data_IF_587774063003
#
_entry.id   IF_587774063003
#
_cell.length_a   1.000
_cell.length_b   1.000
_cell.length_c   1.000
_cell.angle_alpha   90.00
_cell.angle_beta   90.00
_cell.angle_gamma   90.00
#
_symmetry.space_group_name_H-M   'P 1'
#
loop_
_entity.id
_entity.type
_entity.pdbx_description
1 polymer ?
#
# COMPACT_ATOMS: atom_id res chain seq x y z
N UNK A 1 6.61 4.26 49.99
CA UNK A 1 7.01 2.96 49.91
C UNK A 1 5.60 2.17 49.35
N UNK A 2 6.26 1.69 48.22
CA UNK A 2 5.30 0.46 47.26
C UNK A 2 4.83 -0.68 48.04
N UNK A 3 3.33 -0.77 47.74
CA UNK A 3 3.28 -2.01 48.70
C UNK A 3 3.14 -3.94 48.18
N UNK A 4 4.01 -4.85 48.63
CA UNK A 4 4.57 -5.82 48.47
C UNK A 4 3.69 -6.86 47.54
N UNK A 5 4.28 -7.56 46.28
CA UNK A 5 3.93 -8.18 44.95
C UNK A 5 3.75 -9.28 46.13
N UNK A 6 2.42 -10.04 46.43
CA UNK A 6 2.04 -11.57 46.57
C UNK A 6 2.61 -12.09 45.54
N UNK A 7 3.14 -13.45 45.87
CA UNK A 7 3.58 -14.51 44.95
C UNK A 7 2.43 -15.60 44.59
N UNK A 8 2.43 -15.86 43.05
CA UNK A 8 1.62 -17.15 42.53
C UNK A 8 2.20 -18.39 43.20
N UNK A 9 0.73 -19.33 44.19
CA UNK A 9 0.87 -20.40 44.43
C UNK A 9 0.78 -21.74 43.74
N UNK A 10 1.67 -22.01 42.97
CA UNK A 10 1.30 -23.17 42.14
C UNK A 10 0.74 -24.53 42.83
N UNK A 11 -0.55 -24.88 41.97
CA UNK A 11 -0.97 -26.59 42.29
C UNK A 11 -0.08 -27.24 42.36
N UNK A 12 -0.70 -28.87 43.08
CA UNK A 12 0.05 -30.10 42.90
C UNK A 12 -0.94 -30.63 41.58
N UNK A 13 -0.31 -31.81 40.90
CA UNK A 13 -0.54 -33.02 40.08
C UNK A 13 -1.74 -34.05 40.88
N UNK A 14 -2.91 -34.22 40.33
CA UNK A 14 -3.72 -34.95 40.41
C UNK A 14 -4.18 -36.29 39.56
N UNK A 15 -3.53 -37.46 40.22
CA UNK A 15 -3.73 -38.56 39.23
C UNK A 15 -5.12 -38.78 38.85
N UNK A 16 -4.57 -39.85 37.40
CA UNK A 16 -5.36 -40.62 36.85
C UNK A 16 -6.55 -41.47 37.40
N UNK A 17 -8.09 -41.44 37.26
CA UNK A 17 -8.40 -42.58 37.06
C UNK A 17 -9.14 -43.19 35.97
N UNK A 18 -8.99 -44.60 35.94
CA UNK A 18 -9.77 -45.10 34.44
C UNK A 18 -11.09 -45.51 34.85
N UNK A 19 -11.52 -45.96 33.34
CA UNK A 19 -12.33 -46.92 33.11
C UNK A 19 -14.10 -46.65 33.48
N UNK A 20 -14.39 -46.39 31.98
CA UNK A 20 -16.33 -47.26 31.97
C UNK A 20 -16.30 -46.58 30.34
N UNK A 21 -16.66 -48.07 29.47
CA UNK A 21 -17.08 -48.04 28.59
C UNK A 21 -18.54 -47.55 28.26
N UNK A 22 -18.84 -47.28 27.13
CA UNK A 22 -20.14 -47.62 26.40
C UNK A 22 -20.11 -47.48 24.98
N UNK A 23 -20.57 -47.97 24.34
CA UNK A 23 -20.45 -48.12 22.91
C UNK A 23 -22.09 -47.63 21.89
N UNK A 24 -21.98 -47.11 20.66
CA UNK A 24 -23.05 -46.99 20.21
C UNK A 24 -24.04 -45.86 20.13
N UNK A 25 -23.49 -45.17 18.75
CA UNK A 25 -24.33 -44.89 17.60
C UNK A 25 -24.20 -43.59 16.89
N UNK A 26 -24.12 -43.70 16.02
CA UNK A 26 -24.13 -42.67 14.89
C UNK A 26 -24.33 -41.57 14.99
N UNK A 27 -23.56 -40.10 15.13
CA UNK A 27 -23.84 -39.06 14.67
C UNK A 27 -23.26 -38.65 13.54
N UNK A 28 -23.79 -37.81 12.46
CA UNK A 28 -23.23 -37.44 11.01
C UNK A 28 -22.17 -36.54 11.86
N UNK A 29 -20.84 -36.81 11.08
CA UNK A 29 -19.43 -35.90 11.51
C UNK A 29 -20.04 -34.79 11.25
N UNK A 30 -20.11 -33.64 11.56
CA UNK A 30 -20.29 -32.44 11.69
C UNK A 30 -18.80 -32.01 10.91
N UNK A 31 -18.60 -31.22 9.99
CA UNK A 31 -17.61 -31.13 9.41
C UNK A 31 -16.76 -30.23 10.10
N UNK A 32 -15.15 -31.13 10.32
CA UNK A 32 -14.32 -30.91 10.97
C UNK A 32 -13.62 -30.08 10.87
N UNK A 33 -13.68 -28.59 12.03
CA UNK A 33 -13.18 -27.18 11.51
C UNK A 33 -11.36 -27.57 10.84
N UNK A 34 -11.23 -27.29 9.66
CA UNK A 34 -9.85 -27.42 9.26
C UNK A 34 -8.32 -27.06 10.72
N UNK A 35 -7.64 -27.57 10.49
CA UNK A 35 -6.56 -26.99 11.51
C UNK A 35 -5.84 -25.83 11.24
N UNK A 36 -5.42 -24.96 12.02
CA UNK A 36 -4.66 -24.25 11.47
C UNK A 36 -3.05 -24.33 10.80
N UNK A 37 -2.70 -25.29 11.10
CA UNK A 37 -1.17 -25.56 10.35
C UNK A 37 -1.52 -26.40 9.10
N UNK A 38 -2.69 -26.69 8.30
CA UNK A 38 -3.72 -26.97 7.13
C UNK A 38 -3.35 -25.60 6.51
N UNK A 39 -3.24 -24.74 6.70
CA UNK A 39 -3.55 -23.07 6.54
C UNK A 39 -2.67 -22.41 5.84
N UNK A 40 -2.06 -22.59 4.36
CA UNK A 40 -1.53 -21.94 4.31
C UNK A 40 -1.32 -20.55 4.38
N UNK A 41 0.00 -19.58 4.63
CA UNK A 41 -0.21 -17.89 4.92
C UNK A 41 -0.85 -17.57 3.30
N UNK A 42 -1.34 -15.94 3.30
CA UNK A 42 -1.40 -15.89 2.07
C UNK A 42 -1.25 -14.18 2.13
N UNK A 43 -1.16 -13.75 1.26
CA UNK A 43 -0.64 -11.65 1.22
C UNK A 43 -2.00 -11.01 1.85
N UNK A 44 -1.85 -10.10 2.08
CA UNK A 44 -2.94 -9.05 2.63
C UNK A 44 -3.23 -8.25 1.59
N UNK A 45 -4.63 -7.63 0.69
CA UNK A 45 -4.48 -7.62 -0.52
C UNK A 45 -4.30 -5.92 -0.27
N UNK A 46 -4.54 -5.40 0.60
CA UNK A 46 -4.13 -3.88 0.91
C UNK A 46 -2.95 -3.55 0.94
N UNK A 47 -2.12 -4.40 1.72
CA UNK A 47 -0.91 -3.61 2.28
C UNK A 47 0.06 -4.67 2.14
N UNK A 48 0.30 -6.04 1.52
CA UNK A 48 1.35 -6.67 0.74
C UNK A 48 1.57 -7.44 2.18
N UNK A 49 1.18 -7.97 3.07
CA UNK A 49 1.46 -8.10 4.44
C UNK A 49 0.76 -9.68 4.32
N UNK A 50 2.15 -10.37 5.10
CA UNK A 50 1.27 -12.16 5.57
C UNK A 50 0.38 -11.58 6.47
N UNK A 51 -0.66 -12.44 6.00
CA UNK A 51 -1.51 -12.84 6.68
C UNK A 51 -1.51 -14.29 7.36
N UNK A 52 -1.27 -14.17 8.70
CA UNK A 52 -1.29 -15.47 9.43
C UNK A 52 -2.53 -16.05 9.86
N UNK A 53 -2.84 -17.37 9.63
CA UNK A 53 -4.27 -18.13 10.43
C UNK A 53 -4.23 -17.76 11.83
N UNK A 54 -5.72 -17.97 11.80
CA UNK A 54 -6.32 -17.33 13.27
C UNK A 54 -7.34 -18.14 13.77
N UNK A 55 -7.53 -18.89 14.92
CA UNK A 55 -8.76 -19.76 14.88
C UNK A 55 -10.03 -19.45 14.89
N UNK A 56 -9.99 -17.85 15.21
CA UNK A 56 -11.25 -16.77 14.73
C UNK A 56 -11.53 -17.27 13.43
N UNK A 57 -10.45 -17.49 12.36
CA UNK A 57 -10.57 -17.20 10.63
C UNK A 57 -10.43 -18.64 10.05
N UNK A 58 -10.28 -19.60 10.55
CA UNK A 58 -9.98 -21.03 10.40
C UNK A 58 -11.17 -21.88 9.49
N UNK A 59 -12.57 -21.49 9.47
CA UNK A 59 -13.77 -21.76 9.30
C UNK A 59 -14.02 -20.75 7.93
N UNK A 60 -13.36 -19.44 7.78
CA UNK A 60 -14.16 -18.79 6.41
C UNK A 60 -13.08 -18.17 6.01
N UNK A 61 -11.18 -19.10 5.99
CA UNK A 61 -9.98 -18.69 5.62
C UNK A 61 -10.13 -18.55 4.28
N UNK A 62 -10.77 -18.68 3.28
CA UNK A 62 -10.70 -18.87 1.94
C UNK A 62 -11.26 -17.05 1.54
N UNK A 63 -12.35 -16.75 2.81
CA UNK A 63 -12.68 -15.09 2.68
C UNK A 63 -11.95 -14.05 2.82
N UNK A 64 -11.30 -14.16 4.01
CA UNK A 64 -10.65 -13.51 4.82
C UNK A 64 -9.40 -12.47 3.46
N UNK A 65 -9.25 -11.47 2.94
CA UNK A 65 -8.64 -10.98 2.11
C UNK A 65 -7.53 -9.95 2.63
N UNK A 66 -7.87 -9.88 3.93
CA UNK A 66 -7.24 -8.30 4.35
C UNK A 66 -6.58 -9.01 5.95
N UNK A 67 -5.31 -8.39 6.35
CA UNK A 67 -5.04 -8.40 8.11
C UNK A 67 -5.59 -7.75 9.03
N UNK A 68 -6.55 -6.74 8.94
CA UNK A 68 -7.01 -6.36 10.07
C UNK A 68 -7.87 -5.20 9.35
N UNK A 69 -8.83 -4.61 10.56
CA UNK A 69 -9.75 -4.02 10.52
C UNK A 69 -9.38 -2.33 9.64
N UNK A 70 -8.52 -2.15 9.51
CA UNK A 70 -7.90 -0.57 9.14
C UNK A 70 -7.30 -1.10 7.71
N UNK A 71 -6.80 -2.42 7.04
CA UNK A 71 -6.71 -2.52 6.53
C UNK A 71 -7.97 -2.84 5.34
N UNK A 72 -9.11 -3.38 5.84
CA UNK A 72 -10.55 -3.52 5.99
C UNK A 72 -10.77 -2.41 4.99
N UNK A 73 -11.09 -1.53 5.54
CA UNK A 73 -11.20 0.30 5.44
C UNK A 73 -10.61 0.90 4.67
N UNK A 74 -9.70 0.70 4.77
CA UNK A 74 -8.32 1.46 3.83
C UNK A 74 -8.29 0.41 2.32
N UNK A 75 -9.33 0.72 1.71
CA UNK A 75 -9.68 0.05 0.16
C UNK A 75 -8.73 1.08 -1.14
N UNK A 76 -7.60 0.59 -1.68
CA UNK A 76 -6.83 0.90 -2.56
C UNK A 76 -7.60 1.11 -3.35
N UNK A 77 -7.35 2.70 -4.33
CA UNK A 77 -8.85 3.01 -5.23
C UNK A 77 -9.59 3.76 -5.09
N UNK A 78 -9.86 4.18 -3.88
CA UNK A 78 -10.98 4.65 -2.50
C UNK A 78 -11.05 6.40 -2.65
N UNK A 79 -12.02 6.82 -2.77
CA UNK A 79 -12.26 8.31 -2.58
C UNK A 79 -11.66 9.11 -1.32
N UNK A 80 -11.01 8.04 -0.25
CA UNK A 80 -10.31 8.35 0.77
C UNK A 80 -8.75 8.94 0.83
N UNK A 81 -8.09 8.48 -0.59
CA UNK A 81 -6.68 8.00 -0.54
C UNK A 81 -6.37 9.17 -2.18
N UNK A 82 -7.65 10.16 -1.85
CA UNK A 82 -7.56 11.16 -3.43
C UNK A 82 -6.75 12.09 -2.93
N UNK A 83 -5.97 13.03 -3.56
CA UNK A 83 -5.45 14.45 -3.11
C UNK A 83 -5.90 15.33 -4.49
N UNK A 84 -6.49 16.48 -4.22
CA UNK A 84 -6.41 17.70 -5.01
C UNK A 84 -5.42 18.50 -5.58
N UNK A 85 -4.60 18.68 -6.90
CA UNK A 85 -3.92 19.16 -7.22
C UNK A 85 -3.85 20.36 -8.31
N UNK A 86 -3.58 21.50 -8.42
CA UNK A 86 -3.93 22.32 -9.59
C UNK A 86 -2.90 21.88 -10.47
N UNK A 87 -3.56 21.56 -11.83
CA UNK A 87 -3.03 21.56 -13.16
C UNK A 87 -1.70 22.41 -13.67
N UNK A 88 -2.41 23.36 -13.32
CA UNK A 88 -1.17 24.50 -13.42
C UNK A 88 0.00 24.01 -12.90
N UNK A 89 0.20 24.06 -11.49
CA UNK A 89 1.29 23.84 -10.16
C UNK A 89 1.81 22.03 -11.26
N UNK A 90 1.35 21.35 -11.56
CA UNK A 90 2.07 20.28 -11.63
C UNK A 90 2.74 20.35 -13.03
N UNK A 91 2.48 21.05 -13.81
CA UNK A 91 2.61 21.74 -15.19
C UNK A 91 3.72 22.29 -15.15
N UNK A 92 3.95 23.25 -14.56
CA UNK A 92 5.07 24.78 -13.93
C UNK A 92 6.12 23.94 -13.33
N UNK A 93 5.71 23.29 -12.34
CA UNK A 93 7.16 22.35 -11.99
C UNK A 93 7.68 21.36 -12.54
N UNK A 94 6.79 20.94 -13.81
CA UNK A 94 7.70 19.56 -14.52
C UNK A 94 8.42 20.17 -16.02
N UNK A 95 8.50 21.31 -16.12
CA UNK A 95 8.79 22.47 -17.05
C UNK A 95 10.58 22.89 -15.91
N UNK A 96 10.70 23.50 -14.81
CA UNK A 96 11.82 23.82 -14.20
C UNK A 96 12.67 22.74 -13.66
N UNK A 97 12.57 21.48 -13.97
CA UNK A 97 13.58 20.62 -13.85
C UNK A 97 13.54 20.13 -15.17
N UNK A 98 13.65 21.07 -16.50
CA UNK A 98 13.96 20.02 -17.37
C UNK A 98 14.52 18.57 -17.78
N UNK A 99 15.07 17.69 -18.91
CA UNK A 99 15.24 16.20 -18.76
C UNK A 99 16.23 16.09 -17.63
N UNK A 100 16.03 16.39 -16.03
CA UNK A 100 17.18 15.89 -15.42
C UNK A 100 16.74 14.76 -15.12
N UNK A 101 17.91 13.69 -15.04
CA UNK A 101 17.33 12.40 -14.47
C UNK A 101 17.49 11.95 -13.17
N UNK A 102 16.67 13.19 -12.43
CA UNK A 102 16.77 13.15 -11.11
C UNK A 102 15.50 11.68 -10.26
N UNK A 103 15.40 11.40 -9.36
CA UNK A 103 14.84 11.04 -8.45
C UNK A 103 13.97 11.96 -8.67
N UNK A 104 13.55 12.83 -8.07
CA UNK A 104 12.26 13.65 -7.74
C UNK A 104 11.48 13.55 -9.61
N UNK A 105 12.62 14.18 -10.53
CA UNK A 105 12.24 14.26 -11.72
C UNK A 105 11.00 13.35 -12.33
N UNK A 106 11.90 11.89 -11.43
CA UNK A 106 10.90 10.69 -11.79
C UNK A 106 9.57 10.65 -11.39
N UNK A 107 9.74 10.70 -9.86
CA UNK A 107 8.28 11.04 -9.51
C UNK A 107 7.62 11.82 -9.87
N UNK A 108 7.90 13.38 -10.33
CA UNK A 108 7.13 14.26 -10.87
C UNK A 108 6.82 13.99 -12.62
N UNK A 109 6.77 13.17 -12.88
CA UNK A 109 6.90 12.52 -14.44
C UNK A 109 5.14 11.27 -13.80
N UNK A 110 5.28 10.47 -13.20
CA UNK A 110 4.64 10.26 -12.71
C UNK A 110 3.13 10.82 -12.24
N UNK A 111 3.47 12.13 -11.76
CA UNK A 111 2.30 12.93 -10.75
C UNK A 111 1.67 13.33 -12.11
N UNK A 112 2.38 13.80 -13.54
CA UNK A 112 2.00 14.45 -14.39
C UNK A 112 1.18 13.28 -15.29
N UNK A 113 1.39 11.84 -15.19
CA UNK A 113 0.91 11.40 -15.64
C UNK A 113 -0.65 10.85 -15.28
N UNK A 114 -0.59 10.46 -14.14
CA UNK A 114 -1.92 10.75 -13.39
C UNK A 114 -2.63 11.76 -13.39
N UNK A 115 -2.48 13.13 -13.38
CA UNK A 115 -2.94 14.18 -13.65
C UNK A 115 -4.14 13.97 -15.15
N UNK A 116 -3.16 13.67 -16.18
CA UNK A 116 -3.42 13.58 -17.31
C UNK A 116 -3.16 15.10 -18.45
N UNK A 117 -3.25 15.18 -19.74
CA UNK A 117 -3.19 16.04 -20.63
C UNK A 117 -4.34 17.29 -20.74
N UNK A 118 -5.64 16.41 -20.07
CA UNK A 118 -6.74 17.29 -20.85
C UNK A 118 -7.38 17.36 -19.43
N UNK A 119 -7.91 19.38 -18.89
CA UNK A 119 -8.76 19.27 -18.12
C UNK A 119 -8.22 20.77 -17.64
N UNK A 120 -8.75 21.43 -17.00
CA UNK A 120 -8.45 22.46 -16.28
C UNK A 120 -8.87 22.47 -14.71
N UNK A 121 -8.33 23.66 -14.00
CA UNK A 121 -8.60 23.41 -12.53
C UNK A 121 -7.37 22.17 -11.74
N UNK A 122 -8.65 21.94 -11.04
CA UNK A 122 -8.14 20.52 -10.22
C UNK A 122 -7.99 19.08 -10.62
N UNK A 123 -6.99 18.39 -10.52
CA UNK A 123 -6.51 17.25 -10.89
C UNK A 123 -6.52 16.46 -9.77
N UNK A 124 -7.57 15.32 -9.82
CA UNK A 124 -7.64 14.44 -8.65
C UNK A 124 -6.58 13.36 -8.49
N UNK A 125 -5.98 13.07 -7.72
CA UNK A 125 -4.85 11.56 -7.97
C UNK A 125 -4.96 10.90 -6.90
N UNK A 126 -4.88 9.77 -7.24
CA UNK A 126 -5.17 8.13 -6.59
C UNK A 126 -3.15 8.34 -6.30
N UNK A 127 -3.38 8.56 -4.41
CA UNK A 127 -1.80 9.01 -4.02
C UNK A 127 -1.38 7.84 -3.61
N UNK A 128 -2.13 6.30 -3.81
CA UNK A 128 -1.29 5.20 -3.56
C UNK A 128 -1.32 4.60 -5.30
N UNK A 129 -1.55 5.30 -6.45
CA UNK A 129 -1.46 4.96 -7.38
C UNK A 129 0.14 5.60 -7.78
N UNK A 130 -0.17 7.14 -7.19
CA UNK A 130 0.97 7.65 -7.74
C UNK A 130 2.56 7.41 -6.58
N UNK A 131 2.54 6.66 -5.48
CA UNK A 131 3.30 5.86 -5.17
C UNK A 131 4.02 4.83 -5.80
N UNK A 132 2.99 3.90 -6.18
CA UNK A 132 3.45 2.59 -6.92
C UNK A 132 4.06 3.06 -8.19
N UNK A 133 3.45 4.16 -8.59
CA UNK A 133 4.68 4.49 -10.43
C UNK A 133 5.63 5.16 -10.16
N UNK A 134 5.79 5.84 -8.91
CA UNK A 134 7.10 6.48 -8.14
C UNK A 134 7.80 5.30 -8.03
N UNK A 135 7.76 4.28 -7.17
CA UNK A 135 8.23 2.63 -7.10
C UNK A 135 8.86 2.31 -8.53
N UNK A 136 7.90 2.17 -9.31
CA UNK A 136 8.16 1.74 -10.60
C UNK A 136 8.90 2.31 -11.45
N UNK A 137 9.45 3.37 -11.38
CA UNK A 137 10.15 4.62 -12.04
C UNK A 137 11.09 4.60 -11.86
N UNK A 138 11.19 4.79 -10.67
CA UNK A 138 12.80 4.63 -9.65
C UNK A 138 13.47 3.84 -9.15
N UNK A 139 13.28 2.41 -10.03
CA UNK A 139 13.71 1.61 -9.66
C UNK A 139 14.32 0.85 -10.56
N UNK A 140 15.85 0.40 -10.04
CA UNK A 140 16.90 0.55 -11.29
C UNK A 140 16.68 -0.79 -12.35
N UNK A 141 17.34 -0.43 -13.21
CA UNK A 141 17.67 -1.63 -14.29
C UNK A 141 18.32 -2.59 -13.58
N UNK A 142 18.08 -4.13 -13.91
CA UNK A 142 19.54 -5.23 -13.26
C UNK A 142 20.82 -4.78 -13.69
N UNK A 143 21.68 -4.83 -13.12
CA UNK A 143 22.67 -4.83 -13.17
C UNK A 143 23.42 -3.02 -13.19
N UNK A 144 22.71 -2.28 -12.93
CA UNK A 144 22.88 -0.80 -12.80
C UNK A 144 23.62 -0.09 -11.79
N UNK A 145 23.86 -0.67 -10.88
CA UNK A 145 24.52 0.28 -9.90
C UNK A 145 25.04 -1.09 -8.71
N UNK A 146 26.10 -1.03 -8.10
CA UNK A 146 26.20 -1.45 -6.97
C UNK A 146 25.28 -0.89 -5.68
N UNK A 147 24.60 0.58 -6.05
CA UNK A 147 23.79 1.14 -5.06
C UNK A 147 22.28 1.00 -5.28
N UNK A 148 21.33 0.30 -5.40
CA UNK A 148 20.11 0.21 -5.53
C UNK A 148 19.30 1.75 -4.79
N UNK A 149 18.60 2.29 -5.42
CA UNK A 149 17.42 3.45 -5.10
C UNK A 149 16.61 2.36 -3.98
N UNK A 150 16.35 3.40 -2.67
CA UNK A 150 15.58 2.68 -1.52
C UNK A 150 14.35 2.99 -2.12
N UNK A 151 13.22 2.12 -1.11
CA UNK A 151 12.20 3.16 -0.68
C UNK A 151 12.34 4.60 -0.10
N UNK A 152 13.02 4.65 1.29
CA UNK A 152 13.59 5.80 2.04
C UNK A 152 14.01 7.09 0.65
N UNK A 153 14.66 6.59 -0.17
CA UNK A 153 14.84 7.67 -1.45
C UNK A 153 13.67 8.34 -2.12
N UNK A 154 12.66 7.44 -2.29
CA UNK A 154 11.23 7.55 -3.18
C UNK A 154 10.50 8.25 -1.83
N UNK A 155 10.59 7.90 -0.49
CA UNK A 155 9.71 8.50 0.37
C UNK A 155 10.05 10.20 0.61
N UNK A 156 11.40 10.54 0.63
CA UNK A 156 11.68 11.82 0.21
C UNK A 156 11.49 11.84 -0.97
N UNK A 157 11.56 11.90 -1.92
CA UNK A 157 11.31 12.58 -3.13
C UNK A 157 9.59 12.79 -3.76
N UNK A 158 8.90 11.99 -2.83
CA UNK A 158 7.47 12.22 -2.92
C UNK A 158 7.21 13.40 -2.15
N UNK A 159 7.62 13.19 -0.89
CA UNK A 159 7.25 13.95 0.17
C UNK A 159 7.70 15.51 -0.57
N UNK A 160 9.07 15.48 -1.12
CA UNK A 160 9.76 17.02 -1.65
C UNK A 160 8.62 17.90 -2.66
N UNK A 161 8.27 16.60 -3.56
CA UNK A 161 7.63 16.57 -5.14
C UNK A 161 6.25 17.16 -4.19
N UNK A 162 5.54 16.71 -3.28
CA UNK A 162 4.38 17.15 -2.28
C UNK A 162 4.49 18.42 -1.84
N UNK A 163 5.26 18.90 -1.37
CA UNK A 163 5.61 20.57 -0.40
C UNK A 163 5.79 21.19 -2.12
N UNK A 164 6.49 20.74 -2.83
CA UNK A 164 6.57 21.87 -4.49
C UNK A 164 5.28 22.37 -4.80
N UNK A 165 4.07 21.28 -4.79
CA UNK A 165 3.29 21.30 -5.53
C UNK A 165 2.45 22.42 -4.36
N UNK A 166 2.14 22.93 -2.92
CA UNK A 166 1.95 23.54 -2.27
C UNK A 166 0.77 22.95 -1.63
N UNK A 167 1.00 23.70 -0.09
CA UNK A 167 -0.30 22.96 1.06
C UNK A 167 -1.19 24.22 0.87
N UNK A 168 -1.63 25.07 -0.48
CA UNK A 168 -2.69 25.89 -0.43
C UNK A 168 -3.80 25.43 -0.24
N UNK A 169 -4.90 25.74 0.98
CA UNK A 169 -5.94 25.21 1.17
C UNK A 169 -6.86 25.68 -0.09
N UNK A 170 -7.43 24.21 -0.45
CA UNK A 170 -8.02 25.00 -1.93
C UNK A 170 -9.35 25.43 -0.89
N UNK A 171 -9.67 26.72 -0.93
CA UNK A 171 -10.62 27.59 -0.66
C UNK A 171 -11.27 28.17 -1.41
N UNK A 172 -12.81 27.11 -1.46
CA UNK A 172 -13.56 27.42 -2.23
C UNK A 172 -14.09 28.75 -2.34
N UNK A 173 -13.76 29.55 -3.28
CA UNK A 173 -14.30 30.92 -3.63
C UNK A 173 -15.89 30.63 -4.10
N UNK A 174 -16.49 30.55 -2.46
CA UNK A 174 -17.75 30.82 -2.37
C UNK A 174 -18.09 31.96 -2.03
N UNK A 175 -18.06 32.96 -3.49
CA UNK A 175 -18.72 34.43 -3.81
C UNK A 175 -20.14 33.79 -4.23
N UNK A 176 -21.03 34.19 -3.23
CA UNK A 176 -22.70 34.80 -3.52
C UNK A 176 -22.92 33.65 -4.05
N UNK A 177 -24.36 33.14 -3.32
CA UNK A 177 -25.85 33.53 -3.87
C UNK A 177 -26.20 32.26 -2.13
N UNK A 178 -27.25 33.06 -1.69
CA UNK A 178 -27.84 32.53 -0.79
C UNK A 178 -28.85 31.25 -1.59
N UNK A 179 -28.62 29.88 -0.66
CA UNK A 179 -29.79 29.03 -0.55
C UNK A 179 -29.37 27.66 -0.16
N UNK A 180 -30.36 27.42 0.79
CA UNK A 180 -30.77 26.33 2.05
C UNK A 180 -30.60 24.76 1.37
N UNK A 181 -30.29 24.16 2.03
CA UNK A 181 -30.18 22.67 1.68
C UNK A 181 -28.92 22.21 0.37
N UNK A 182 -28.00 21.23 0.74
CA UNK A 182 -28.32 19.76 1.48
C UNK A 182 -27.06 19.34 1.90
N UNK A 183 -27.18 18.49 2.60
CA UNK A 183 -25.83 17.95 3.41
C UNK A 183 -25.13 16.91 2.57
N UNK A 184 -24.49 17.32 1.35
CA UNK A 184 -23.73 16.92 0.57
C UNK A 184 -22.49 15.91 1.57
N UNK A 185 -22.08 15.29 1.60
CA UNK A 185 -20.53 14.52 2.44
C UNK A 185 -19.95 14.79 1.11
N UNK A 186 -19.46 15.73 1.03
CA UNK A 186 -18.12 16.31 -0.09
C UNK A 186 -16.92 16.59 1.16
N UNK A 187 -16.33 15.71 1.42
CA UNK A 187 -15.14 15.35 1.94
C UNK A 187 -14.57 16.53 0.94
N UNK A 188 -13.77 17.83 1.83
CA UNK A 188 -12.67 19.08 1.65
C UNK A 188 -11.21 18.37 0.92
N UNK A 189 -11.31 18.83 -0.31
CA UNK A 189 -10.36 18.45 -0.86
C UNK A 189 -8.64 18.66 -0.32
N UNK A 190 -8.26 17.47 -0.10
CA UNK A 190 -7.11 17.21 0.58
C UNK A 190 -5.49 17.81 -0.55
N UNK A 191 -4.97 18.25 0.02
CA UNK A 191 -3.63 18.70 -0.60
C UNK A 191 -2.39 17.10 -0.81
N UNK A 192 -1.63 16.95 -1.27
CA UNK A 192 -1.05 15.81 -1.44
C UNK A 192 -0.10 15.71 -0.17
N UNK A 193 0.47 16.49 0.49
CA UNK A 193 1.45 16.19 1.51
C UNK A 193 0.25 16.12 2.82
N UNK A 194 -0.65 16.65 2.76
CA UNK A 194 -1.96 16.15 3.71
C UNK A 194 -2.21 14.96 3.57
N UNK A 195 -2.88 14.73 2.57
CA UNK A 195 -3.04 12.70 2.16
C UNK A 195 -1.86 12.02 2.75
N UNK A 196 -1.07 12.59 2.15
CA UNK A 196 0.51 11.48 2.38
C UNK A 196 0.78 11.23 3.53
N UNK A 197 0.90 12.56 4.45
CA UNK A 197 1.11 12.18 6.15
C UNK A 197 -0.95 11.53 6.89
N UNK A 198 -1.37 11.86 6.08
CA UNK A 198 -2.63 10.96 7.28
C UNK A 198 -2.42 9.21 6.97
N UNK A 199 -3.50 8.96 7.93
CA UNK A 199 -2.76 7.39 8.37
C UNK A 199 -2.92 6.44 6.96
N UNK A 200 -1.96 5.89 6.36
CA UNK A 200 -0.91 5.15 7.73
C UNK A 200 0.47 5.91 7.91
N UNK A 201 0.59 6.83 7.35
CA UNK A 201 1.64 8.20 6.92
C UNK A 201 2.58 7.20 5.94
N UNK A 202 3.01 8.55 5.12
CA UNK A 202 4.05 8.33 3.82
C UNK A 202 4.53 7.42 4.01
N UNK A 203 5.70 6.60 5.01
CA UNK A 203 6.92 5.68 4.90
C UNK A 203 5.75 4.20 4.86
N UNK A 204 4.57 4.13 5.41
CA UNK A 204 3.94 2.90 5.91
C UNK A 204 3.13 2.95 4.35
N UNK A 205 2.96 4.04 4.05
CA UNK A 205 2.13 3.45 2.27
C UNK A 205 3.21 3.49 1.26
N UNK A 206 4.41 4.12 1.12
CA UNK A 206 5.59 3.43 0.56
C UNK A 206 6.00 2.01 0.31
N UNK A 207 5.81 1.49 1.75
CA UNK A 207 6.29 0.24 2.49
C UNK A 207 5.06 -0.76 1.48
N UNK A 208 3.79 -0.41 1.91
CA UNK A 208 2.67 -0.89 1.44
C UNK A 208 3.16 -1.19 0.27
N UNK A 209 2.69 -0.05 -1.02
CA UNK A 209 3.09 -0.07 -2.67
C UNK A 209 4.14 -0.86 -2.61
N UNK A 210 5.51 -0.74 -2.01
CA UNK A 210 6.40 -1.74 -2.38
C UNK A 210 6.14 -3.52 -2.54
N UNK A 211 5.35 -3.42 -1.23
CA UNK A 211 5.33 -4.94 -1.05
C UNK A 211 4.00 -5.12 -1.84
N UNK A 212 3.04 -4.34 -2.77
CA UNK A 212 2.06 -4.87 -3.36
C UNK A 212 2.74 -5.49 -4.88
N UNK A 213 3.33 -4.70 -5.40
CA UNK A 213 3.99 -4.61 -6.64
C UNK A 213 5.05 -6.03 -6.40
N UNK A 214 5.77 -6.54 -5.34
CA UNK A 214 6.36 -7.28 -4.96
C UNK A 214 5.65 -8.64 -5.40
N UNK A 215 4.48 -8.77 -4.32
CA UNK A 215 4.18 -9.94 -4.12
C UNK A 215 2.55 -10.28 -4.85
N UNK A 216 1.60 -9.02 -5.08
CA UNK A 216 0.73 -9.12 -5.78
C UNK A 216 0.79 -9.17 -7.19
N UNK A 217 -0.59 -9.57 -8.12
CA UNK A 217 -0.62 -9.85 -9.59
C UNK A 217 -1.10 -8.53 -9.60
N UNK A 218 -0.90 -7.88 -10.86
CA UNK A 218 -1.49 -6.46 -11.33
C UNK A 218 -2.76 -5.70 -10.76
N UNK A 219 -3.68 -6.53 -11.09
CA UNK A 219 -5.11 -6.57 -10.83
C UNK A 219 -5.38 -5.78 -9.43
N UNK A 220 -4.66 -6.05 -8.51
CA UNK A 220 -4.53 -5.07 -7.36
C UNK A 220 -3.67 -4.32 -6.70
N UNK A 221 -3.05 -4.18 -7.72
CA UNK A 221 -2.09 -2.77 -7.81
C UNK A 221 -2.92 -1.61 -8.07
N UNK A 222 -2.51 -0.02 -7.13
CA UNK A 222 -3.31 1.08 -6.93
C UNK A 222 -3.22 1.93 -8.52
N UNK A 223 -2.11 1.53 -9.53
CA UNK A 223 -1.63 1.50 -10.79
C UNK A 223 -2.27 1.05 -11.39
N UNK A 224 -2.82 0.05 -11.29
CA UNK A 224 -2.96 -0.89 -12.61
C UNK A 224 -3.73 -0.21 -13.55
N UNK A 225 -4.61 0.82 -14.02
CA UNK A 225 -5.10 1.25 -14.70
C UNK A 225 -4.50 2.12 -15.55
N UNK A 226 -3.21 2.63 -15.11
CA UNK A 226 -2.00 3.43 -16.24
C UNK A 226 -1.20 1.98 -16.25
N UNK A 227 -0.87 1.35 -15.77
CA UNK A 227 -0.13 0.02 -16.53
C UNK A 227 -0.61 -0.88 -17.61
N UNK A 228 -1.98 -1.18 -17.02
CA UNK A 228 -2.70 -2.00 -18.12
C UNK A 228 -3.47 -1.41 -19.25
N UNK A 229 -3.65 0.01 -19.15
CA UNK A 229 -4.24 0.80 -20.40
C UNK A 229 -2.88 1.32 -20.93
N UNK A 230 -2.65 0.75 -21.91
CA UNK A 230 -1.84 1.54 -23.31
C UNK A 230 -1.88 3.24 -23.67
N UNK A 231 -3.63 3.26 -23.06
CA UNK A 231 -3.42 4.78 -23.44
C UNK A 231 -3.01 5.99 -22.95
N UNK A 232 -2.61 5.57 -22.08
CA UNK A 232 -1.81 6.42 -20.65
C UNK A 232 -0.34 6.37 -21.39
N UNK A 233 0.51 5.26 -22.12
CA UNK A 233 1.16 5.45 -23.18
C UNK A 233 1.26 6.44 -24.02
N UNK A 234 0.04 6.86 -25.09
CA UNK A 234 -0.21 7.66 -25.95
C UNK A 234 -0.26 9.57 -24.76
N UNK A 235 -0.28 9.64 -23.87
CA UNK A 235 -0.39 10.68 -23.29
C UNK A 235 0.23 10.49 -22.29
N UNK A 236 1.58 10.00 -21.86
CA UNK A 236 2.44 10.49 -20.65
C UNK A 236 3.79 9.87 -21.57
N UNK A 237 5.40 10.63 -21.68
CA UNK A 237 6.37 9.90 -22.17
C UNK A 237 7.18 8.82 -20.95
N UNK A 238 6.13 8.09 -20.45
CA UNK A 238 6.39 7.19 -19.54
C UNK A 238 6.59 5.87 -20.32
N UNK A 239 8.33 5.13 -20.55
CA UNK A 239 7.74 3.45 -21.06
C UNK A 239 7.45 3.18 -20.17
N UNK A 240 6.55 2.62 -20.27
CA UNK A 240 5.82 1.52 -19.31
C UNK A 240 6.26 0.26 -19.58
N UNK A 241 6.53 -0.21 -20.21
CA UNK A 241 7.18 -1.90 -20.95
C UNK A 241 7.79 -2.54 -19.66
N UNK A 242 7.69 -3.45 -19.01
CA UNK A 242 8.03 -3.82 -18.21
C UNK A 242 7.57 -3.42 -16.79
N UNK A 243 6.36 -2.83 -16.73
CA UNK A 243 6.18 -2.02 -15.34
C UNK A 243 5.45 -3.36 -14.54
N UNK A 244 4.82 -3.55 -15.81
CA UNK A 244 3.90 -4.75 -15.41
C UNK A 244 4.13 -6.13 -14.64
N UNK A 245 5.56 -6.37 -14.48
CA UNK A 245 6.23 -7.31 -13.97
C UNK A 245 6.27 -6.89 -12.36
N UNK A 246 6.34 -5.72 -12.27
CA UNK A 246 6.71 -5.20 -10.88
C UNK A 246 7.74 -5.20 -9.91
N UNK A 247 8.15 -5.69 -9.12
CA UNK A 247 9.48 -5.06 -8.37
C UNK A 247 9.95 -6.41 -7.68
N UNK A 248 11.25 -6.18 -7.99
CA UNK A 248 12.11 -7.26 -6.84
C UNK A 248 12.42 -6.11 -5.77
N UNK A 249 12.50 -6.47 -4.62
CA UNK A 249 13.08 -5.71 -3.07
C UNK A 249 13.96 -6.74 -2.80
N UNK A 250 15.01 -5.61 -2.54
CA UNK A 250 16.75 -6.03 -1.70
C UNK A 250 16.88 -5.45 -0.61
N UNK A 251 17.08 -6.77 -0.19
CA UNK A 251 18.03 -5.85 1.34
C UNK A 251 19.40 -6.95 1.55
N UNK A 252 20.36 -6.02 2.25
CA UNK A 252 21.79 -6.62 2.52
C UNK A 252 22.16 -7.27 1.25
N UNK A 253 22.30 -6.51 -0.17
CA UNK A 253 22.73 -7.24 -1.31
C UNK A 253 21.57 -8.41 -1.85
N UNK A 254 20.91 -8.95 -1.21
CA UNK A 254 19.87 -10.10 -1.68
C UNK A 254 18.88 -9.60 -1.86
N UNK A 255 18.06 -10.23 -3.08
CA UNK A 255 16.50 -10.40 -3.27
C UNK A 255 16.13 -10.97 -2.26
N UNK A 256 14.57 -10.35 -1.40
CA UNK A 256 14.18 -10.74 -0.72
C UNK A 256 13.07 -11.93 -1.30
N UNK A 257 12.47 -13.06 -0.08
CA UNK A 257 12.13 -14.29 -1.13
C UNK A 257 10.79 -14.14 0.14
N UNK A 258 9.60 -14.55 -1.09
CA UNK A 258 8.54 -15.00 -0.02
C UNK A 258 8.08 -13.92 0.44
N UNK A 259 6.07 -14.23 0.77
CA UNK A 259 5.23 -13.65 1.38
C UNK A 259 6.01 -13.31 2.95
N UNK A 260 7.14 -13.90 3.81
CA UNK A 260 7.53 -14.20 5.08
C UNK A 260 8.77 -12.62 4.72
N UNK A 261 9.56 -13.05 3.91
CA UNK A 261 10.87 -11.71 3.86
C UNK A 261 10.72 -10.65 3.40
N UNK A 262 9.47 -10.49 2.78
CA UNK A 262 8.91 -8.95 2.45
C UNK A 262 7.86 -8.47 3.60
N UNK A 263 7.41 -9.45 4.31
CA UNK A 263 6.63 -8.81 5.39
C UNK A 263 7.31 -8.00 6.67
N UNK A 264 8.62 -8.54 6.98
CA UNK A 264 9.61 -8.66 7.95
C UNK A 264 10.41 -8.18 7.61
N UNK A 265 11.00 -7.73 6.43
CA UNK A 265 12.15 -6.30 6.35
C UNK A 265 11.65 -5.07 7.14
N UNK A 266 13.57 -5.02 7.66
CA UNK A 266 13.67 -3.65 8.28
C UNK A 266 14.34 -2.66 8.12
N UNK A 267 14.56 -1.64 8.20
CA UNK A 267 15.17 -0.67 7.50
C UNK A 267 15.21 -0.57 6.01
N UNK A 268 15.84 -0.13 5.62
CA UNK A 268 15.78 0.09 4.00
C UNK A 268 15.76 -0.56 3.04
N UNK A 269 14.85 -0.51 2.16
CA UNK A 269 14.75 -1.65 1.44
C UNK A 269 14.99 -0.85 -0.21
N UNK A 270 15.82 -1.70 -1.47
CA UNK A 270 16.52 -1.66 -2.56
C UNK A 270 15.43 -1.68 -3.36
N UNK A 271 15.58 -1.08 -3.99
CA UNK A 271 14.20 -1.33 -5.48
C UNK A 271 14.94 -1.71 -6.62
N UNK A 272 14.65 -2.89 -7.00
CA UNK A 272 14.92 -3.33 -8.68
C UNK A 272 14.05 -3.38 -9.65
N UNK A 273 14.16 -3.32 -10.61
CA UNK A 273 12.78 -3.31 -11.87
C UNK A 273 13.27 -5.27 -12.17
N UNK A 274 11.93 -5.92 -12.09
CA UNK A 274 11.40 -7.09 -12.11
C UNK A 274 11.62 -7.48 -14.06
N UNK A 275 12.91 -8.05 -14.57
CA UNK A 275 12.85 -8.67 -15.43
C UNK A 275 12.43 -9.90 -16.40
N UNK A 276 11.49 -10.85 -15.27
CA UNK A 276 11.00 -11.93 -15.38
C UNK A 276 9.43 -11.98 -15.41
#
# INVERSE_FOLDING_TARGET
MPPKRNARQTPPPSELNSSASNPCSSTSAAPVAPSLSSLSPKACLTCGRMITPRAKWAKNWSEIKTCSDACKAFKVGSRGNIASVPREEIERRAEEEGKSKSMEGSVKETLRALAGKDGEGLAQIDVDAWIELALLRCAAPPSASSTLPTTDDVDAALERVARSCGDTPLQRKTENAGSEVESSNEVPPRTLLATLQSGPGLRERVRRAARRLFILPVEHWACRDVVEHKAVEARTSLPLDGMERGLDLVQGGKVLKGLEGVSFAKGPIGLERRQR
#
